data_IF_356526569495
#
_entry.id   IF_356526569495
#
_cell.length_a   1.000
_cell.length_b   1.000
_cell.length_c   1.000
_cell.angle_alpha   90.00
_cell.angle_beta   90.00
_cell.angle_gamma   90.00
#
_symmetry.space_group_name_H-M   'P 1'
#
loop_
_entity.id
_entity.type
_entity.pdbx_description
1 polymer ?
#
# COMPACT_ATOMS: atom_id res chain seq x y z
N UNK A 1 5.26 -8.61 -15.10
CA UNK A 1 5.75 -9.40 -13.85
C UNK A 1 4.52 -10.16 -14.14
N UNK A 2 4.24 -11.46 -13.58
CA UNK A 2 3.39 -11.92 -13.67
C UNK A 2 1.77 -11.76 -12.29
N UNK A 3 0.89 -12.59 -12.64
CA UNK A 3 0.05 -12.29 -11.76
C UNK A 3 0.35 -13.06 -10.34
N UNK A 4 -0.04 -12.41 -9.48
CA UNK A 4 0.61 -12.78 -7.63
C UNK A 4 -0.83 -12.59 -6.88
N UNK A 5 -0.81 -13.31 -5.45
CA UNK A 5 -1.40 -13.40 -4.12
C UNK A 5 -0.62 -11.96 -3.61
N UNK A 6 -0.88 -11.18 -3.41
CA UNK A 6 -0.59 -10.53 -2.01
C UNK A 6 -1.01 -10.69 -0.53
N UNK A 7 -0.09 -11.22 0.44
CA UNK A 7 -1.00 -11.47 1.58
C UNK A 7 -0.39 -10.20 2.83
N UNK A 8 -1.41 -10.11 3.55
CA UNK A 8 -0.98 -8.98 4.80
C UNK A 8 -1.04 -9.52 5.89
N UNK A 9 -0.38 -8.89 6.96
CA UNK A 9 -0.20 -9.83 8.28
C UNK A 9 -1.41 -9.34 8.92
N UNK A 10 -2.18 -9.67 9.61
CA UNK A 10 -3.36 -10.21 10.52
C UNK A 10 -3.55 -9.19 11.98
N UNK A 11 -2.64 -7.94 11.66
CA UNK A 11 -2.38 -6.77 12.65
C UNK A 11 -2.69 -5.89 12.19
N UNK A 12 -3.75 -5.00 12.11
CA UNK A 12 -3.95 -3.42 12.19
C UNK A 12 -2.99 -2.29 12.43
N UNK A 13 -2.19 -1.71 11.73
CA UNK A 13 -1.22 -0.77 11.88
C UNK A 13 -1.66 0.45 11.92
N UNK A 14 -0.97 1.77 12.41
CA UNK A 14 -1.13 2.77 12.87
C UNK A 14 -0.51 4.15 11.64
N UNK A 15 -0.30 4.25 10.83
CA UNK A 15 0.57 5.49 10.06
C UNK A 15 0.22 6.66 9.89
N UNK A 16 1.28 7.67 10.06
CA UNK A 16 1.05 9.26 9.49
C UNK A 16 1.30 9.51 8.13
N UNK A 17 0.26 10.60 7.88
CA UNK A 17 0.43 11.04 6.21
C UNK A 17 1.64 11.34 5.85
N UNK A 18 1.99 11.45 4.83
CA UNK A 18 3.16 11.83 4.06
C UNK A 18 3.40 13.30 4.40
N UNK A 19 2.22 14.42 4.28
CA UNK A 19 1.76 15.32 4.71
C UNK A 19 1.52 15.89 6.79
N UNK A 20 1.94 14.63 7.27
CA UNK A 20 1.94 15.25 8.46
C UNK A 20 0.37 15.76 9.29
N UNK A 21 -0.83 15.09 7.98
CA UNK A 21 -2.38 15.99 8.70
C UNK A 21 -3.08 15.19 9.38
N UNK A 22 -3.12 14.00 8.48
CA UNK A 22 -3.76 12.84 8.81
C UNK A 22 -3.12 11.75 9.62
N UNK A 23 -4.29 10.79 10.25
CA UNK A 23 -3.35 9.29 11.05
C UNK A 23 -4.69 8.14 10.33
N UNK A 24 -4.12 7.40 9.96
CA UNK A 24 -4.37 5.94 8.90
C UNK A 24 -4.39 4.65 9.27
N UNK A 25 -5.36 4.00 9.84
CA UNK A 25 -5.64 2.34 10.06
C UNK A 25 -5.07 1.69 8.35
N UNK A 26 -4.09 0.62 9.16
CA UNK A 26 -3.79 -0.18 7.55
C UNK A 26 -3.35 -1.61 7.56
N UNK A 27 -3.37 -2.07 7.00
CA UNK A 27 -2.92 -3.57 6.86
C UNK A 27 -1.72 -3.58 6.54
N UNK A 28 -0.03 -4.33 7.03
CA UNK A 28 1.00 -3.83 6.24
C UNK A 28 0.67 -5.61 5.58
N UNK A 29 1.50 -5.59 4.12
CA UNK A 29 1.75 -6.46 3.59
C UNK A 29 2.65 -7.05 4.53
N UNK A 30 2.66 -8.83 4.44
CA UNK A 30 3.75 -9.61 4.80
C UNK A 30 5.18 -9.52 4.20
N UNK A 31 6.14 -9.43 5.55
CA UNK A 31 7.44 -9.45 4.72
C UNK A 31 8.21 -10.07 3.32
N UNK A 32 8.18 -11.23 3.89
CA UNK A 32 8.43 -11.94 2.22
C UNK A 32 7.38 -11.77 0.94
N UNK A 33 6.45 -11.38 0.92
CA UNK A 33 5.66 -10.87 0.09
C UNK A 33 6.21 -9.44 -0.23
N UNK A 34 6.09 -8.96 0.28
CA UNK A 34 7.11 -7.10 -0.08
C UNK A 34 8.34 -7.59 -1.24
N UNK A 35 8.97 -8.41 -0.15
CA UNK A 35 10.42 -8.85 -1.07
C UNK A 35 10.31 -9.62 -2.65
N UNK A 36 9.69 -10.48 -1.97
CA UNK A 36 9.41 -11.39 -3.63
C UNK A 36 8.82 -10.15 -4.41
N UNK A 37 7.09 -9.81 -4.12
CA UNK A 37 6.93 -8.86 -5.56
C UNK A 37 7.22 -7.28 -5.21
N UNK A 38 7.24 -6.87 -4.19
CA UNK A 38 6.61 -4.98 -4.28
C UNK A 38 8.25 -4.59 -4.29
N UNK A 39 9.06 -5.00 -3.87
CA UNK A 39 10.35 -4.26 -4.14
C UNK A 39 11.15 -4.71 -5.62
N UNK A 40 10.98 -5.96 -6.17
CA UNK A 40 11.06 -5.87 -7.26
C UNK A 40 10.72 -5.25 -8.30
N UNK A 41 8.92 -4.72 -7.95
CA UNK A 41 8.22 -3.49 -9.04
C UNK A 41 8.96 -2.44 -8.39
N UNK A 42 9.23 -2.08 -7.45
CA UNK A 42 9.90 -0.56 -6.61
C UNK A 42 10.75 -0.58 -7.33
N UNK A 43 12.13 -1.22 -8.08
CA UNK A 43 12.89 -1.39 -8.50
C UNK A 43 12.55 -1.17 -10.04
N UNK A 44 12.07 -1.77 -10.60
CA UNK A 44 11.51 -1.26 -11.97
C UNK A 44 10.88 0.37 -12.14
N UNK A 45 10.49 0.16 -11.49
CA UNK A 45 9.55 1.92 -11.11
C UNK A 45 10.55 2.99 -11.20
N UNK A 46 11.47 2.45 -10.10
CA UNK A 46 13.31 3.36 -10.15
C UNK A 46 13.83 3.73 -10.90
N UNK A 47 14.13 2.66 -11.72
CA UNK A 47 15.02 2.79 -13.41
C UNK A 47 14.31 3.31 -14.35
N UNK A 48 12.68 3.55 -14.34
CA UNK A 48 11.91 4.32 -14.94
C UNK A 48 12.29 5.67 -14.65
N UNK A 49 11.83 6.09 -13.48
CA UNK A 49 11.72 7.54 -12.91
C UNK A 49 13.04 8.33 -13.08
N UNK A 50 14.10 7.21 -13.04
CA UNK A 50 15.53 7.85 -13.43
C UNK A 50 16.11 8.42 -14.72
N UNK A 51 15.16 7.82 -15.36
CA UNK A 51 15.49 7.86 -17.23
C UNK A 51 14.65 9.69 -17.10
N UNK A 52 14.17 9.89 -16.41
CA UNK A 52 13.18 11.41 -16.37
C UNK A 52 13.98 12.11 -14.86
N UNK A 53 15.05 11.69 -14.48
CA UNK A 53 15.82 12.92 -13.33
C UNK A 53 14.64 12.77 -11.88
N UNK A 54 13.62 11.82 -11.86
CA UNK A 54 12.81 11.67 -10.93
C UNK A 54 13.86 10.83 -9.69
N UNK A 55 13.74 11.60 -8.50
CA UNK A 55 14.13 10.60 -7.41
C UNK A 55 12.81 9.73 -6.56
N UNK A 56 13.51 8.47 -5.99
CA UNK A 56 12.36 7.97 -5.18
C UNK A 56 13.13 8.54 -4.02
N UNK A 57 12.56 9.20 -2.91
CA UNK A 57 12.97 9.92 -1.52
C UNK A 57 12.61 9.07 -0.45
N UNK A 58 11.98 7.66 -0.89
CA UNK A 58 11.81 6.59 0.23
C UNK A 58 12.43 5.57 -0.42
N UNK A 59 13.73 5.47 0.82
CA UNK A 59 14.18 4.34 0.49
C UNK A 59 13.71 3.21 1.14
N UNK A 60 13.27 3.33 2.93
CA UNK A 60 12.19 2.33 3.34
C UNK A 60 10.99 2.57 3.27
N UNK A 61 10.28 2.00 2.25
CA UNK A 61 8.81 1.63 2.65
C UNK A 61 8.35 0.62 2.45
N UNK A 62 7.45 0.77 3.49
CA UNK A 62 6.32 -0.45 4.38
C UNK A 62 5.08 -0.05 3.20
N UNK A 63 4.70 -1.15 2.75
CA UNK A 63 3.95 -1.46 1.84
C UNK A 63 2.27 -1.88 2.78
N UNK A 64 2.11 -1.08 2.38
CA UNK A 64 -0.08 -1.54 3.23
C UNK A 64 -1.16 -1.08 2.48
N UNK A 65 -2.13 -1.42 2.95
CA UNK A 65 -3.04 -0.83 2.17
C UNK A 65 -4.06 -0.30 3.21
N UNK A 66 -4.46 0.88 3.34
CA UNK A 66 -5.34 1.69 4.29
C UNK A 66 -6.76 1.36 4.27
N UNK A 67 -6.88 1.21 5.70
CA UNK A 67 -8.64 1.35 5.47
C UNK A 67 -9.34 2.34 6.30
N UNK A 68 -9.16 3.30 7.08
CA UNK A 68 -9.73 3.91 7.52
C UNK A 68 -8.99 4.91 8.22
N UNK A 69 -9.54 6.54 7.89
CA UNK A 69 -8.74 7.19 8.21
C UNK A 69 -9.12 8.44 9.37
N UNK A 70 -8.31 9.42 10.00
CA UNK A 70 -8.80 10.23 10.93
C UNK A 70 -8.11 11.38 10.55
N UNK A 71 -8.64 12.95 11.10
CA UNK A 71 -8.31 13.99 10.91
C UNK A 71 -7.93 14.40 12.18
N UNK A 72 -8.35 13.51 13.60
CA UNK A 72 -7.76 14.15 14.86
C UNK A 72 -6.47 13.86 15.04
N UNK A 73 -5.51 14.64 15.83
CA UNK A 73 -3.93 14.61 16.32
C UNK A 73 -4.32 13.47 17.46
N UNK A 74 -3.46 12.23 16.64
CA UNK A 74 -3.10 11.14 18.13
C UNK A 74 -1.81 11.51 18.61
N UNK A 75 -0.74 12.48 18.27
CA UNK A 75 0.57 12.99 19.14
C UNK A 75 0.26 12.74 20.47
N UNK A 76 -0.48 13.39 21.02
CA UNK A 76 -1.31 13.51 22.65
C UNK A 76 -1.13 11.99 23.13
N UNK A 77 -1.89 11.26 22.38
CA UNK A 77 -2.10 9.78 22.94
C UNK A 77 -0.99 9.26 22.64
N UNK A 78 -0.05 9.30 21.55
CA UNK A 78 0.95 8.39 21.10
C UNK A 78 2.76 8.63 22.64
N UNK A 79 2.40 10.01 22.67
CA UNK A 79 3.21 11.02 23.67
C UNK A 79 2.77 9.69 25.32
N UNK A 80 1.65 9.88 25.42
CA UNK A 80 0.83 9.05 26.66
C UNK A 80 1.72 7.49 26.96
N UNK A 81 1.30 6.96 25.85
CA UNK A 81 1.87 5.52 25.92
C UNK A 81 3.03 5.34 25.58
N UNK A 82 4.16 6.49 25.52
CA UNK A 82 5.71 6.48 24.93
C UNK A 82 5.82 5.37 24.04
N UNK A 83 4.65 5.91 22.85
CA UNK A 83 4.95 5.50 21.15
C UNK A 83 5.35 6.36 20.37
N UNK A 84 5.58 8.00 20.90
CA UNK A 84 5.29 8.75 19.68
C UNK A 84 7.25 8.54 19.80
N UNK A 85 7.70 8.01 18.72
CA UNK A 85 9.23 8.87 18.72
C UNK A 85 9.76 9.81 18.59
N UNK A 86 11.11 10.02 19.47
CA UNK A 86 11.12 11.27 19.14
C UNK A 86 12.18 12.08 18.10
N UNK A 87 12.74 11.16 17.35
CA UNK A 87 13.30 11.05 16.10
C UNK A 87 11.94 11.15 14.88
N UNK A 88 12.03 12.83 14.20
CA UNK A 88 10.44 12.87 13.67
C UNK A 88 10.54 12.17 12.28
N UNK A 89 11.06 11.30 12.28
CA UNK A 89 10.80 10.24 10.96
C UNK A 89 10.10 8.75 10.86
N UNK A 90 9.71 8.41 12.17
CA UNK A 90 9.03 7.61 12.27
C UNK A 90 7.87 7.88 11.91
N UNK A 91 6.36 7.47 10.94
CA UNK A 91 5.64 7.51 10.65
C UNK A 91 4.70 6.66 10.84
N UNK A 92 5.26 5.66 11.29
CA UNK A 92 4.27 3.90 11.58
C UNK A 92 4.82 2.76 12.71
N UNK A 93 3.72 3.43 13.27
CA UNK A 93 3.55 2.36 14.46
C UNK A 93 2.72 1.05 14.31
N UNK A 94 3.05 -0.29 14.32
CA UNK A 94 2.77 -1.40 14.18
C UNK A 94 2.29 -2.04 15.23
N UNK A 95 1.01 -2.60 15.19
CA UNK A 95 0.03 -3.10 15.98
C UNK A 95 -0.46 -2.29 16.92
N UNK A 96 -1.78 -1.91 16.62
CA UNK A 96 -2.23 -0.33 17.01
C UNK A 96 -3.32 -1.36 18.76
N UNK A 97 -3.50 -2.38 18.53
CA UNK A 97 -3.64 -2.90 19.86
C UNK A 97 -2.73 -2.61 20.78
N UNK A 98 -1.49 -2.43 21.19
CA UNK A 98 -1.00 -2.38 21.87
C UNK A 98 -0.96 -0.58 22.43
N UNK A 99 -1.61 0.23 21.56
CA UNK A 99 -2.07 1.37 21.70
C UNK A 99 -3.39 1.52 22.47
N UNK A 100 -4.09 0.61 22.02
CA UNK A 100 -5.82 1.08 22.60
C UNK A 100 -5.55 -0.33 23.59
N UNK A 101 -5.78 -0.14 24.79
CA UNK A 101 -5.97 -0.31 26.03
C UNK A 101 -7.02 -1.48 26.32
N UNK A 102 -8.00 -1.85 25.29
CA UNK A 102 -9.13 -2.87 25.26
C UNK A 102 -8.38 -4.45 24.91
N UNK A 103 -8.32 -4.66 26.27
CA UNK A 103 -7.95 -6.47 26.21
C UNK A 103 -9.06 -7.40 25.72
N UNK A 104 -10.57 -6.62 25.48
CA UNK A 104 -11.63 -7.26 24.88
C UNK A 104 -11.74 -7.23 23.51
N UNK A 105 -10.32 -7.44 22.57
CA UNK A 105 -10.50 -7.64 21.34
C UNK A 105 -9.83 -8.69 20.90
N UNK A 106 -11.44 -9.42 21.45
CA UNK A 106 -10.85 -11.32 20.80
C UNK A 106 -9.83 -11.13 19.70
N UNK A 107 -8.98 -11.84 19.69
CA UNK A 107 -8.13 -12.28 18.68
C UNK A 107 -9.03 -13.25 17.64
N UNK A 108 -9.48 -13.10 17.14
CA UNK A 108 -10.81 -13.95 16.51
C UNK A 108 -10.73 -13.58 14.83
N UNK A 109 -9.22 -13.23 14.26
CA UNK A 109 -9.30 -12.64 12.80
C UNK A 109 -8.18 -14.06 12.21
N UNK A 110 -9.07 -15.20 11.86
CA UNK A 110 -8.71 -16.42 11.55
C UNK A 110 -8.56 -16.68 10.04
N UNK A 111 -8.80 -15.81 9.38
CA UNK A 111 -9.04 -15.57 8.14
C UNK A 111 -7.53 -14.37 7.72
N UNK A 112 -6.94 -14.72 6.66
CA UNK A 112 -5.66 -14.63 5.96
C UNK A 112 -6.47 -13.37 5.28
N UNK A 113 -6.00 -12.62 5.15
CA UNK A 113 -6.67 -10.90 4.16
C UNK A 113 -5.19 -11.18 3.05
N UNK A 114 -6.09 -11.35 1.84
CA UNK A 114 -5.02 -11.80 0.88
C UNK A 114 -5.76 -10.50 -0.31
N UNK A 115 -5.09 -10.28 -1.61
CA UNK A 115 -5.55 -9.47 -2.66
C UNK A 115 -4.87 -10.47 -3.67
N UNK A 116 -6.17 -10.45 -5.13
CA UNK A 116 -5.11 -11.29 -6.44
C UNK A 116 -4.61 -9.83 -7.24
N UNK A 117 -3.72 -9.83 -7.42
CA UNK A 117 -3.17 -8.85 -8.11
C UNK A 117 -2.57 -8.95 -9.20
N UNK A 118 -3.70 -8.42 -10.39
CA UNK A 118 -3.14 -9.02 -11.52
C UNK A 118 -2.78 -7.43 -12.53
N UNK A 119 -2.85 -6.10 -11.97
CA UNK A 119 -2.20 -5.31 -13.08
C UNK A 119 -1.58 -4.23 -12.06
N UNK A 120 -0.77 -2.94 -12.32
CA UNK A 120 -0.62 -1.87 -12.46
C UNK A 120 -1.55 -0.54 -12.71
N UNK A 121 -1.67 0.32 -11.21
CA UNK A 121 -2.38 1.47 -12.27
C UNK A 121 -1.03 2.97 -11.96
N UNK A 122 -1.45 3.70 -13.08
CA UNK A 122 -0.50 5.11 -12.92
C UNK A 122 -1.27 5.79 -13.02
N UNK A 123 -1.40 7.07 -12.07
CA UNK A 123 -2.38 7.72 -12.09
C UNK A 123 -1.69 9.54 -12.76
N UNK A 124 -1.79 9.87 -13.61
CA UNK A 124 -1.59 11.39 -14.16
C UNK A 124 -2.24 11.98 -13.72
N UNK A 125 -2.48 13.16 -12.92
CA UNK A 125 -3.61 14.05 -12.73
C UNK A 125 -4.91 13.48 -12.60
N UNK A 126 -5.86 13.62 -12.91
CA UNK A 126 -7.18 13.15 -13.21
C UNK A 126 -7.25 11.33 -14.04
N UNK A 127 -6.84 11.49 -14.63
CA UNK A 127 -6.15 9.94 -15.78
C UNK A 127 -5.79 9.21 -15.15
N UNK A 128 -6.31 7.87 -15.39
CA UNK A 128 -5.82 6.66 -14.27
C UNK A 128 -5.47 5.74 -15.89
N UNK A 129 -4.39 5.47 -16.26
CA UNK A 129 -3.96 4.13 -16.84
C UNK A 129 -3.49 2.74 -16.22
N UNK A 130 -4.13 1.93 -17.28
CA UNK A 130 -4.37 0.67 -16.63
C UNK A 130 -2.66 -0.07 -17.16
N UNK A 131 -1.55 -0.74 -16.66
CA UNK A 131 -1.17 -1.80 -17.33
C UNK A 131 -1.09 -3.42 -16.98
N UNK A 132 -1.52 -3.76 -17.57
CA UNK A 132 -1.87 -5.18 -17.11
C UNK A 132 -0.60 -6.21 -17.10
N UNK A 133 -0.11 -6.96 -15.69
CA UNK A 133 0.32 -8.03 -15.71
C UNK A 133 0.36 -9.00 -16.77
N UNK A 134 1.30 -10.08 -17.06
CA UNK A 134 1.46 -11.06 -17.65
C UNK A 134 0.40 -12.20 -17.32
N UNK A 135 -0.26 -12.81 -17.62
CA UNK A 135 -0.53 -13.99 -17.23
C UNK A 135 0.25 -14.74 -17.78
N UNK A 136 0.47 -15.93 -17.36
CA UNK A 136 1.01 -17.40 -17.85
C UNK A 136 0.58 -17.98 -18.86
N UNK A 137 -1.03 -17.44 -19.34
CA UNK A 137 -1.75 -18.20 -20.65
C UNK A 137 -2.15 -17.27 -21.69
N UNK A 138 -1.06 -15.88 -21.50
CA UNK A 138 -1.52 -14.85 -22.21
C UNK A 138 -0.29 -15.01 -23.74
N UNK A 139 0.44 -16.11 -23.60
CA UNK A 139 1.25 -16.95 -24.57
C UNK A 139 0.43 -17.71 -25.76
N UNK A 140 -0.76 -18.05 -25.43
CA UNK A 140 -1.65 -18.89 -26.02
C UNK A 140 -2.58 -17.90 -26.77
N UNK A 141 -3.44 -16.69 -26.31
CA UNK A 141 -4.24 -15.79 -26.70
C UNK A 141 -3.68 -14.75 -27.13
N UNK A 142 -2.60 -14.30 -28.24
CA UNK A 142 -2.38 -13.36 -29.20
C UNK A 142 -3.63 -13.12 -29.87
N UNK A 143 -4.42 -12.74 -29.61
CA UNK A 143 -5.42 -12.38 -30.72
C UNK A 143 -5.85 -10.37 -30.07
N UNK A 144 -5.08 -9.37 -30.68
CA UNK A 144 -5.26 -8.08 -30.18
C UNK A 144 -6.71 -7.66 -30.85
N UNK A 145 -7.39 -7.09 -29.60
CA UNK A 145 -8.65 -6.71 -29.85
C UNK A 145 -8.24 -5.63 -28.79
N UNK A 146 -8.02 -4.36 -29.39
CA UNK A 146 -7.99 -2.96 -28.86
C UNK A 146 -9.50 -2.81 -28.88
N UNK A 147 -9.97 -3.51 -27.49
CA UNK A 147 -11.25 -2.36 -26.80
C UNK A 147 -10.86 -0.85 -26.21
N UNK A 148 -11.28 -0.18 -26.61
CA UNK A 148 -11.48 0.76 -27.00
C UNK A 148 -12.81 1.46 -25.95
N UNK A 149 -12.83 1.50 -24.97
CA UNK A 149 -13.66 2.24 -24.34
C UNK A 149 -13.48 3.17 -23.62
N UNK A 150 -13.84 4.43 -24.71
CA UNK A 150 -14.05 5.93 -24.62
C UNK A 150 -15.97 5.86 -23.86
N UNK A 151 -15.34 6.22 -22.18
CA UNK A 151 -16.60 6.86 -21.68
C UNK A 151 -16.54 8.11 -21.29
N UNK A 152 -16.85 9.04 -21.78
CA UNK A 152 -17.29 10.59 -22.19
C UNK A 152 -18.64 10.69 -21.07
N UNK A 153 -18.01 11.47 -19.86
CA UNK A 153 -19.00 12.27 -18.81
C UNK A 153 -18.71 13.38 -18.54
N UNK A 154 -19.00 14.18 -19.75
CA UNK A 154 -19.00 15.39 -18.87
C UNK A 154 -20.81 15.54 -18.36
N UNK A 155 -20.96 15.79 -17.17
CA UNK A 155 -21.85 16.47 -16.69
C UNK A 155 -21.57 16.60 -15.44
#
# INVERSE_FOLDING_TARGET
MLFFYLFFRNEVDLYKSQKNTKYFCSYTVKEDQQELYLNTLKEKINKILNEFDLKDTHLNRIYHLSLAYTNINLDVLLEKENKKCVEEETFFWPNINELILNKDIKENRLDDLYIYVNCIHIRIGYKLYKIPFKSFDDNLNVSDSYDSYMSSTDE
#
